data_IF_902667197272
#
_entry.id   IF_902667197272
#
_cell.length_a   1.000
_cell.length_b   1.000
_cell.length_c   1.000
_cell.angle_alpha   90.00
_cell.angle_beta   90.00
_cell.angle_gamma   90.00
#
_symmetry.space_group_name_H-M   'P 1'
#
loop_
_entity.id
_entity.type
_entity.pdbx_description
1 polymer ?
#
# COMPACT_ATOMS: atom_id res chain seq x y z
N UNK A 1 26.05 -27.89 2.41
CA UNK A 1 25.10 -27.11 1.42
C UNK A 1 24.58 -25.68 1.48
N UNK A 2 25.03 -25.07 2.03
CA UNK A 2 23.55 -24.20 2.36
C UNK A 2 22.67 -23.72 1.44
N UNK A 3 21.78 -23.90 1.48
CA UNK A 3 20.51 -23.46 0.68
C UNK A 3 19.96 -22.04 0.54
N UNK A 4 20.14 -22.15 -1.01
CA UNK A 4 20.29 -20.96 -1.87
C UNK A 4 19.02 -19.97 -0.83
N UNK A 5 19.01 -18.73 -0.38
CA UNK A 5 18.30 -17.83 0.07
C UNK A 5 17.51 -17.22 -0.77
N UNK A 6 16.26 -17.49 -1.19
CA UNK A 6 15.42 -16.61 -2.13
C UNK A 6 15.52 -15.09 -1.39
N UNK A 7 15.60 -14.14 -2.24
CA UNK A 7 15.60 -12.54 -1.81
C UNK A 7 14.20 -12.64 -1.39
N UNK A 8 13.89 -11.69 -0.16
CA UNK A 8 12.64 -11.63 0.52
C UNK A 8 12.34 -10.07 0.71
N UNK A 9 11.19 -9.42 -0.43
CA UNK A 9 10.77 -8.06 -0.04
C UNK A 9 10.31 -7.96 1.65
N UNK A 10 10.26 -6.87 1.80
CA UNK A 10 9.96 -6.39 3.07
C UNK A 10 8.38 -6.38 3.49
N UNK A 11 8.38 -6.75 4.12
CA UNK A 11 6.25 -7.08 4.05
C UNK A 11 5.66 -5.90 4.64
N UNK A 12 4.06 -5.82 4.05
CA UNK A 12 3.54 -5.14 4.20
C UNK A 12 3.03 -5.28 6.03
N UNK A 13 3.64 -6.03 6.42
CA UNK A 13 2.67 -6.60 7.98
C UNK A 13 3.74 -7.35 8.89
N UNK A 14 3.97 -7.34 9.77
CA UNK A 14 4.53 -7.97 11.11
C UNK A 14 5.28 -7.42 11.90
N UNK A 15 6.33 -7.09 11.90
CA UNK A 15 7.18 -6.65 13.12
C UNK A 15 7.06 -5.07 13.16
N UNK A 16 7.23 -4.28 13.83
CA UNK A 16 7.74 -3.04 14.26
C UNK A 16 8.30 -1.96 12.61
N UNK A 17 8.47 -1.33 12.34
CA UNK A 17 8.33 -0.11 11.52
C UNK A 17 9.35 0.41 12.19
N UNK A 18 10.57 0.60 11.34
CA UNK A 18 11.86 1.24 11.95
C UNK A 18 11.97 2.58 11.09
N UNK A 19 12.18 2.45 9.41
CA UNK A 19 12.34 2.94 8.64
C UNK A 19 11.13 3.26 7.86
N UNK A 20 10.82 4.53 7.23
CA UNK A 20 9.78 4.72 6.28
C UNK A 20 10.27 6.27 5.20
N UNK A 21 10.03 5.77 4.18
CA UNK A 21 10.45 6.53 3.02
C UNK A 21 9.14 7.88 2.84
N UNK A 22 9.40 8.69 2.05
CA UNK A 22 8.61 9.84 1.84
C UNK A 22 8.99 10.24 0.27
N UNK A 23 8.19 10.86 -0.76
CA UNK A 23 8.88 11.72 -1.37
C UNK A 23 8.09 12.87 -1.88
N UNK A 24 7.68 14.32 -1.43
CA UNK A 24 7.53 15.45 -1.51
C UNK A 24 7.65 16.51 -3.08
N UNK A 25 7.10 16.25 -4.23
CA UNK A 25 7.27 16.74 -5.29
C UNK A 25 7.54 18.55 -5.21
N UNK A 26 8.31 19.43 -5.78
CA UNK A 26 8.96 20.85 -5.52
C UNK A 26 6.91 21.62 -5.67
N UNK A 27 6.57 20.98 -6.21
CA UNK A 27 4.79 21.42 -6.27
C UNK A 27 4.37 21.27 -5.32
N UNK A 28 4.49 20.93 -4.02
CA UNK A 28 3.69 21.01 -2.80
C UNK A 28 4.26 22.01 -2.12
N UNK A 29 5.43 22.68 -2.43
CA UNK A 29 6.14 24.13 -1.78
C UNK A 29 5.54 25.04 -2.45
N UNK A 30 4.82 25.23 -2.92
CA UNK A 30 4.99 26.51 -3.88
C UNK A 30 3.49 27.21 -3.58
N UNK A 31 3.73 28.49 -3.31
CA UNK A 31 2.81 29.72 -2.73
C UNK A 31 1.11 29.58 -3.45
N UNK A 32 1.18 29.17 -4.68
CA UNK A 32 -0.26 29.20 -5.82
C UNK A 32 -1.05 27.84 -4.56
N UNK A 33 -1.11 27.41 -4.01
CA UNK A 33 -2.07 26.72 -3.12
C UNK A 33 -2.99 27.28 -2.08
N UNK A 34 -2.81 28.65 -1.85
CA UNK A 34 -3.23 29.00 -1.05
C UNK A 34 -5.08 29.92 -1.84
N UNK A 35 -5.30 29.33 -2.75
CA UNK A 35 -6.44 29.30 -3.46
C UNK A 35 -7.84 28.75 -2.70
N UNK A 36 -7.06 27.12 -2.83
CA UNK A 36 -8.26 26.31 -1.99
C UNK A 36 -7.21 25.65 -0.72
N UNK A 37 -7.91 25.71 0.03
CA UNK A 37 -7.81 25.40 1.60
C UNK A 37 -7.22 23.73 1.93
N UNK A 38 -6.85 23.60 1.09
CA UNK A 38 -6.47 22.07 0.61
C UNK A 38 -4.69 21.63 -0.01
N UNK A 39 -4.00 22.10 0.65
CA UNK A 39 -2.37 21.74 0.75
C UNK A 39 -2.11 20.15 0.62
N UNK A 40 -1.69 19.43 -0.31
CA UNK A 40 -0.85 18.01 -0.14
C UNK A 40 -0.15 17.79 1.00
N UNK A 41 0.25 18.96 1.54
CA UNK A 41 1.42 18.65 2.82
C UNK A 41 0.35 18.32 3.85
N UNK A 42 -0.55 19.05 4.37
CA UNK A 42 -1.43 18.48 5.32
C UNK A 42 -1.14 16.83 5.77
N UNK A 43 -2.01 16.04 4.83
CA UNK A 43 -1.64 14.54 5.57
C UNK A 43 -0.91 14.08 5.36
N UNK A 44 0.33 14.59 4.75
CA UNK A 44 1.58 13.86 5.38
C UNK A 44 2.22 14.39 6.40
N UNK A 45 1.99 15.72 6.77
CA UNK A 45 2.16 16.47 7.68
C UNK A 45 1.31 15.69 9.08
N UNK A 46 0.19 15.41 8.91
CA UNK A 46 -0.14 14.77 10.14
C UNK A 46 -0.14 13.26 10.14
N UNK A 47 0.12 12.68 9.47
CA UNK A 47 0.66 11.15 9.16
C UNK A 47 2.41 11.43 10.34
N UNK A 48 3.36 12.24 9.33
CA UNK A 48 4.83 12.76 10.08
C UNK A 48 4.58 12.49 11.97
N UNK A 49 3.33 13.51 12.87
CA UNK A 49 3.15 13.99 13.78
C UNK A 49 2.41 12.75 14.36
N UNK A 50 2.02 11.72 13.82
CA UNK A 50 1.23 10.37 14.07
C UNK A 50 1.94 9.46 13.94
N UNK A 51 3.19 9.16 13.29
CA UNK A 51 4.59 8.28 13.75
C UNK A 51 5.48 8.25 15.16
N UNK A 52 5.30 7.41 15.64
CA UNK A 52 5.59 7.66 16.83
C UNK A 52 7.46 7.84 16.88
N UNK A 53 8.35 8.12 18.18
CA UNK A 53 9.30 8.47 18.41
C UNK A 53 10.41 7.63 17.46
N UNK A 54 10.44 5.98 17.62
CA UNK A 54 11.37 5.25 16.82
C UNK A 54 11.33 5.07 15.26
N UNK A 55 10.52 5.84 15.73
CA UNK A 55 10.22 5.46 13.51
C UNK A 55 11.38 6.70 12.97
N UNK A 56 12.38 5.93 11.74
CA UNK A 56 12.63 7.51 11.51
C UNK A 56 12.35 7.71 9.78
N UNK A 57 11.75 8.50 9.61
CA UNK A 57 11.21 9.23 8.34
C UNK A 57 11.97 9.89 7.48
N UNK A 58 12.12 9.42 6.32
CA UNK A 58 13.31 9.92 5.62
C UNK A 58 12.29 10.60 4.32
N UNK A 59 12.36 11.62 3.79
CA UNK A 59 11.77 12.85 3.16
C UNK A 59 12.74 13.07 1.94
N UNK A 60 12.64 12.23 1.06
CA UNK A 60 13.07 12.30 0.01
C UNK A 60 12.28 13.58 -0.87
N UNK A 61 13.03 14.85 -1.39
CA UNK A 61 13.09 15.86 -2.04
C UNK A 61 13.67 16.78 -2.64
N UNK A 62 13.36 17.44 -3.78
CA UNK A 62 14.39 18.70 -4.75
C UNK A 62 15.12 19.16 -3.99
N UNK A 63 16.36 19.13 -4.04
CA UNK A 63 17.27 20.14 -3.79
C UNK A 63 16.76 21.75 -3.34
N UNK A 64 16.76 22.09 -4.30
CA UNK A 64 16.03 23.82 -4.18
C UNK A 64 14.39 23.52 -3.19
N UNK A 65 14.28 23.13 -2.71
CA UNK A 65 13.25 22.76 -1.85
C UNK A 65 13.29 22.45 -0.22
N UNK A 66 14.66 22.16 -0.02
CA UNK A 66 15.03 22.12 1.24
C UNK A 66 14.71 23.59 1.91
N UNK A 67 14.99 24.68 1.98
CA UNK A 67 14.55 25.90 3.18
C UNK A 67 13.00 25.43 3.22
N UNK A 68 11.93 25.26 1.94
CA UNK A 68 10.80 25.74 2.55
C UNK A 68 10.35 24.02 3.30
N UNK A 69 10.44 22.85 2.86
CA UNK A 69 10.85 21.75 3.87
C UNK A 69 10.96 22.16 4.77
N UNK A 70 12.32 22.17 5.41
CA UNK A 70 12.59 22.81 6.61
C UNK A 70 11.69 23.35 7.50
N UNK A 71 11.28 24.87 7.06
CA UNK A 71 9.92 25.51 7.50
C UNK A 71 8.67 24.72 7.78
N UNK A 72 7.98 23.81 6.62
CA UNK A 72 7.08 23.24 7.22
C UNK A 72 7.51 22.19 7.91
N UNK A 73 8.43 21.46 8.26
CA UNK A 73 8.52 20.21 9.29
C UNK A 73 8.53 20.87 10.72
N UNK A 74 9.20 22.42 11.26
CA UNK A 74 9.63 23.01 12.07
C UNK A 74 7.96 23.41 12.76
N UNK A 75 6.99 23.66 11.81
CA UNK A 75 5.62 24.34 12.17
C UNK A 75 4.81 22.74 12.78
N UNK A 76 5.51 21.39 12.55
CA UNK A 76 4.81 20.50 12.94
C UNK A 76 4.92 19.36 14.09
N UNK A 77 3.62 19.35 15.11
CA UNK A 77 4.24 18.76 16.20
C UNK A 77 4.69 17.24 15.86
N UNK A 78 6.07 17.34 15.37
CA UNK A 78 6.43 15.76 15.00
C UNK A 78 6.94 15.24 16.19
N UNK A 79 6.99 13.95 16.53
CA UNK A 79 7.22 12.85 17.24
C UNK A 79 8.36 12.25 17.23
N UNK A 80 8.30 11.70 16.01
CA UNK A 80 9.53 10.54 14.99
C UNK A 80 10.82 11.47 14.58
N UNK A 81 11.40 11.03 14.51
CA UNK A 81 13.27 11.15 13.55
C UNK A 81 12.68 12.05 12.24
N UNK A 82 12.59 12.99 11.87
CA UNK A 82 12.88 13.16 10.24
C UNK A 82 14.10 13.61 9.92
N UNK A 83 13.83 12.69 8.38
CA UNK A 83 15.93 13.13 7.75
C UNK A 83 15.13 13.69 6.31
N UNK A 84 15.12 15.36 6.49
CA UNK A 84 15.38 15.54 4.75
C UNK A 84 16.81 15.10 3.75
N UNK A 85 16.19 13.96 2.81
CA UNK A 85 17.37 13.67 1.88
C UNK A 85 16.75 14.40 0.64
N UNK A 86 17.64 15.34 0.28
CA UNK A 86 18.17 16.01 -1.30
C UNK A 86 18.34 15.12 -1.95
N UNK A 87 17.89 15.19 -3.43
CA UNK A 87 18.20 14.55 -4.73
C UNK A 87 19.41 15.44 -5.39
N UNK A 88 20.06 14.55 -5.95
CA UNK A 88 20.90 15.17 -6.81
C UNK A 88 20.10 16.07 -7.97
N UNK A 89 21.75 17.30 -8.22
CA UNK A 89 21.30 18.12 -9.42
C UNK A 89 20.12 18.13 -10.49
N UNK A 90 20.31 17.54 -11.43
CA UNK A 90 19.41 16.55 -12.40
C UNK A 90 18.32 15.46 -11.43
N UNK A 91 18.49 15.09 -10.32
CA UNK A 91 17.40 14.65 -9.69
C UNK A 91 15.84 15.47 -9.73
N UNK A 92 14.98 14.50 -9.72
CA UNK A 92 13.34 15.34 -9.51
C UNK A 92 12.27 14.48 -8.77
N UNK A 93 11.54 14.72 -8.03
CA UNK A 93 10.59 14.37 -7.62
C UNK A 93 9.46 14.53 -8.32
N UNK A 94 8.70 13.44 -8.99
CA UNK A 94 7.55 13.71 -9.83
C UNK A 94 6.30 13.37 -9.84
N UNK A 95 6.15 12.55 -8.45
CA UNK A 95 5.02 12.24 -7.79
C UNK A 95 5.07 11.80 -6.36
N UNK A 96 4.10 12.32 -5.56
CA UNK A 96 4.49 11.65 -3.73
C UNK A 96 4.35 10.28 -4.10
N UNK A 97 3.78 9.76 -4.93
CA UNK A 97 3.20 8.24 -4.84
C UNK A 97 4.96 7.02 -4.76
N UNK A 98 5.49 6.97 -3.58
CA UNK A 98 7.03 6.79 -3.44
C UNK A 98 6.72 4.84 -3.13
N UNK A 99 5.79 4.85 -3.09
CA UNK A 99 5.66 3.28 -2.87
C UNK A 99 5.40 1.93 -4.14
N UNK A 100 5.31 3.35 -5.27
CA UNK A 100 5.71 2.39 -6.87
C UNK A 100 6.93 2.77 -7.18
N UNK A 101 7.68 2.98 -6.43
CA UNK A 101 9.22 4.07 -7.06
C UNK A 101 9.86 3.10 -7.36
N UNK A 102 10.29 2.27 -6.04
CA UNK A 102 11.12 1.19 -6.00
C UNK A 102 10.36 -0.11 -5.20
N UNK A 103 10.96 -1.10 -4.98
CA UNK A 103 11.07 -2.22 -3.73
C UNK A 103 11.88 -2.42 -3.20
N UNK A 104 11.92 -2.92 -1.60
CA UNK A 104 12.79 -2.91 -1.09
C UNK A 104 13.06 -4.19 -0.66
N UNK A 105 14.17 -5.27 -0.88
CA UNK A 105 14.29 -6.85 -0.35
C UNK A 105 15.63 -6.49 0.02
N UNK A 106 15.37 -7.82 1.00
CA UNK A 106 16.59 -8.58 1.57
C UNK A 106 17.12 -9.26 0.12
N UNK A 107 18.64 -8.86 -0.01
CA UNK A 107 19.73 -9.79 -0.78
C UNK A 107 19.88 -11.13 -0.67
N UNK A 108 20.20 -11.98 -1.84
CA UNK A 108 20.25 -13.19 -1.74
C UNK A 108 21.44 -13.69 -0.77
N UNK A 109 22.19 -12.82 -0.21
CA UNK A 109 22.87 -13.38 0.87
C UNK A 109 22.23 -12.81 2.44
N UNK A 110 20.94 -11.93 2.31
CA UNK A 110 20.24 -12.60 3.22
C UNK A 110 20.80 -11.39 4.68
N UNK A 111 21.60 -10.49 4.38
CA UNK A 111 22.39 -9.74 4.48
C UNK A 111 22.75 -7.89 4.57
N UNK A 112 22.37 -7.90 2.81
CA UNK A 112 22.25 -6.87 1.84
C UNK A 112 20.77 -6.46 2.06
N UNK A 113 20.35 -5.07 1.92
CA UNK A 113 19.12 -4.83 1.85
C UNK A 113 19.83 -4.24 0.29
N UNK A 114 18.45 -4.49 -0.57
CA UNK A 114 18.88 -3.65 -1.65
C UNK A 114 17.31 -3.43 -2.06
N UNK A 115 17.48 -2.01 -3.27
CA UNK A 115 16.60 -1.33 -3.38
C UNK A 115 16.58 -1.46 -5.09
N UNK A 116 14.71 -1.92 -5.50
CA UNK A 116 14.95 -2.36 -6.68
C UNK A 116 13.99 -1.44 -7.60
N UNK A 117 14.98 -1.11 -8.37
CA UNK A 117 13.53 0.10 -9.24
C UNK A 117 14.76 -0.07 -10.74
N UNK A 118 13.98 0.79 -11.54
CA UNK A 118 14.56 1.31 -12.96
C UNK A 118 15.77 1.54 -12.89
N UNK A 119 16.69 1.50 -13.62
CA UNK A 119 18.51 2.06 -14.12
C UNK A 119 17.63 3.57 -14.05
N UNK A 120 18.89 4.19 -12.30
CA UNK A 120 18.95 5.34 -12.73
C UNK A 120 17.86 6.03 -11.81
N UNK A 121 17.32 5.31 -11.05
CA UNK A 121 15.95 5.82 -10.16
C UNK A 121 16.72 7.16 -9.32
N UNK A 122 16.13 8.10 -9.31
CA UNK A 122 16.91 8.81 -8.57
C UNK A 122 16.30 8.81 -6.60
N UNK A 123 15.60 8.32 -6.33
CA UNK A 123 14.79 8.43 -5.26
C UNK A 123 16.26 6.79 -4.52
N UNK A 124 15.94 5.93 -5.12
CA UNK A 124 16.39 5.19 -5.01
C UNK A 124 18.25 4.85 -5.08
N UNK A 125 18.70 5.42 -6.01
CA UNK A 125 20.12 5.90 -5.60
C UNK A 125 20.19 6.81 -4.58
N UNK A 126 19.48 8.03 -4.26
CA UNK A 126 19.41 8.52 -3.12
C UNK A 126 19.73 8.28 -1.82
N UNK A 127 18.46 7.19 -1.55
CA UNK A 127 18.38 6.70 -0.69
C UNK A 127 19.26 5.02 -0.03
N UNK A 128 19.82 4.62 -1.72
CA UNK A 128 20.79 3.64 -1.35
C UNK A 128 22.14 3.84 -0.55
N UNK A 129 22.74 5.18 -1.19
CA UNK A 129 23.73 6.16 -1.10
C UNK A 129 23.68 6.36 0.80
N UNK A 130 22.33 7.15 0.99
CA UNK A 130 22.32 7.84 2.18
C UNK A 130 22.46 6.52 3.52
N UNK A 131 22.10 5.38 3.07
CA UNK A 131 21.92 4.24 3.79
C UNK A 131 23.30 3.09 3.92
N UNK A 132 23.47 3.17 2.81
CA UNK A 132 24.71 1.96 2.15
C UNK A 132 23.89 1.16 1.68
N UNK A 133 22.79 1.07 1.11
CA UNK A 133 22.39 -0.60 0.53
C UNK A 133 22.46 -0.56 -1.09
N UNK A 134 22.41 -1.71 -1.45
CA UNK A 134 22.95 -1.70 -2.66
C UNK A 134 21.69 -1.42 -3.65
N UNK A 135 21.67 -1.01 -4.84
CA UNK A 135 20.67 -1.30 -5.93
C UNK A 135 20.95 -1.70 -6.88
N UNK A 136 19.09 -2.82 -7.20
CA UNK A 136 19.40 -3.27 -7.98
C UNK A 136 18.68 -3.03 -9.47
N UNK A 137 19.17 -2.56 -10.51
CA UNK A 137 18.19 -2.71 -11.67
C UNK A 137 17.24 -3.81 -12.06
N UNK A 138 15.98 -3.16 -12.36
CA UNK A 138 15.13 -4.18 -13.23
C UNK A 138 14.20 -3.65 -14.00
N UNK A 139 14.16 -4.04 -15.35
CA UNK A 139 13.01 -4.22 -15.86
C UNK A 139 11.29 -4.82 -15.52
N UNK A 140 11.25 -5.06 -14.22
CA UNK A 140 9.89 -5.47 -13.99
C UNK A 140 9.03 -4.48 -13.74
N UNK A 141 7.85 -4.90 -14.81
CA UNK A 141 6.69 -4.00 -14.68
C UNK A 141 5.93 -4.07 -13.44
N UNK A 142 6.00 -3.76 -12.19
CA UNK A 142 5.33 -4.00 -11.10
C UNK A 142 5.40 -2.42 -10.32
N UNK A 143 4.47 -1.65 -9.70
CA UNK A 143 3.91 -0.60 -9.08
C UNK A 143 3.68 -1.38 -7.36
N UNK A 144 4.46 -0.45 -6.57
CA UNK A 144 4.30 -1.13 -4.83
C UNK A 144 2.63 -0.85 -4.66
N UNK A 145 2.19 -0.80 -5.06
CA UNK A 145 0.69 -0.51 -4.71
C UNK A 145 0.13 -1.68 -5.83
N UNK A 146 0.72 -1.97 -6.97
CA UNK A 146 -0.30 -3.20 -7.27
C UNK A 146 0.01 -4.66 -6.35
N UNK A 147 0.86 -4.35 -5.65
CA UNK A 147 0.92 -6.19 -4.91
C UNK A 147 1.34 -5.53 -3.17
N UNK A 148 0.64 -6.58 -2.33
CA UNK A 148 0.91 -6.80 -1.02
C UNK A 148 1.78 -7.81 -0.69
N UNK A 149 2.65 -7.63 0.18
CA UNK A 149 3.64 -8.46 1.03
C UNK A 149 3.20 -9.12 2.08
N UNK A 150 2.39 -10.33 2.29
CA UNK A 150 2.65 -10.91 3.79
C UNK A 150 3.66 -11.47 4.02
N UNK A 151 3.21 -12.25 5.66
CA UNK A 151 4.48 -13.06 6.12
C UNK A 151 4.95 -14.09 4.95
N UNK A 152 4.01 -14.91 4.69
CA UNK A 152 4.05 -16.14 3.77
C UNK A 152 3.95 -16.39 2.22
N UNK A 153 3.00 -14.72 2.26
CA UNK A 153 2.32 -15.03 0.82
C UNK A 153 2.51 -13.52 -0.03
N UNK A 154 2.76 -13.40 -1.20
CA UNK A 154 2.80 -12.28 -2.47
C UNK A 154 1.31 -12.28 -2.48
N UNK A 155 0.40 -11.01 -2.64
CA UNK A 155 -0.71 -10.52 -3.37
C UNK A 155 -0.43 -9.73 -4.27
N UNK A 156 -0.48 -10.04 -5.81
CA UNK A 156 0.03 -9.12 -6.77
C UNK A 156 -1.77 -8.96 -7.76
N UNK A 157 -1.62 -7.72 -8.27
CA UNK A 157 -3.15 -7.25 -8.83
C UNK A 157 -2.70 -8.21 -10.43
N UNK A 158 -4.10 -8.70 -11.02
CA UNK A 158 -3.65 -9.75 -12.07
C UNK A 158 -3.25 -9.29 -13.14
N UNK A 159 -3.34 -7.46 -13.70
CA UNK A 159 -2.90 -6.52 -14.64
C UNK A 159 -1.32 -7.03 -14.57
N UNK A 160 -0.62 -6.49 -13.82
CA UNK A 160 1.23 -7.53 -13.79
C UNK A 160 1.11 -8.36 -13.82
N UNK A 161 0.45 -9.64 -13.49
CA UNK A 161 1.09 -10.69 -14.51
C UNK A 161 0.98 -10.68 -15.76
N UNK A 162 -0.03 -10.02 -16.36
CA UNK A 162 -0.35 -9.91 -17.37
C UNK A 162 0.76 -9.36 -18.59
N UNK A 163 1.71 -9.37 -18.40
CA UNK A 163 3.12 -8.54 -18.80
C UNK A 163 2.82 -7.06 -20.60
N UNK A 164 2.12 -6.48 -19.59
CA UNK A 164 1.65 -5.59 -20.95
C UNK A 164 1.51 -4.15 -19.87
N UNK A 165 2.65 -3.04 -20.17
CA UNK A 165 2.63 -2.11 -20.20
C UNK A 165 1.77 -1.47 -21.67
N UNK A 166 0.87 -0.12 -21.07
CA UNK A 166 0.51 0.29 -22.42
C UNK A 166 1.49 0.71 -23.45
N UNK A 167 1.17 -0.38 -24.30
CA UNK A 167 2.33 0.09 -25.91
C UNK A 167 2.93 -0.79 -26.09
N UNK A 168 3.89 -2.09 -25.28
CA UNK A 168 4.82 -2.50 -26.06
C UNK A 168 4.24 -3.60 -26.10
N UNK A 169 5.17 -4.57 -26.96
CA UNK A 169 5.24 -5.94 -27.60
C UNK A 169 4.54 -6.67 -26.31
N UNK A 170 3.67 -7.92 -26.72
CA UNK A 170 3.89 -8.95 -25.62
C UNK A 170 5.35 -9.67 -25.05
N UNK A 171 6.04 -9.41 -24.42
CA UNK A 171 6.64 -10.38 -23.24
C UNK A 171 5.94 -11.26 -22.96
N UNK A 172 5.69 -12.60 -23.60
CA UNK A 172 4.94 -13.86 -23.22
C UNK A 172 4.81 -13.22 -21.91
N UNK A 173 3.37 -13.53 -21.39
CA UNK A 173 2.57 -13.90 -20.29
C UNK A 173 3.60 -14.42 -19.19
N UNK A 174 3.98 -15.60 -19.41
CA UNK A 174 4.97 -16.50 -18.40
C UNK A 174 5.97 -15.50 -18.26
N UNK A 175 6.86 -15.08 -19.12
CA UNK A 175 8.12 -14.30 -18.55
C UNK A 175 7.89 -13.34 -17.52
N UNK A 176 6.75 -12.51 -17.93
CA UNK A 176 6.64 -11.23 -16.77
C UNK A 176 6.01 -11.96 -15.69
N UNK A 177 5.30 -12.71 -15.50
CA UNK A 177 5.21 -13.63 -14.44
C UNK A 177 6.49 -14.53 -13.44
N UNK A 178 7.18 -14.91 -14.11
CA UNK A 178 8.47 -15.90 -13.89
C UNK A 178 9.24 -14.27 -13.34
N UNK A 179 9.33 -13.25 -14.40
CA UNK A 179 10.42 -12.49 -13.26
C UNK A 179 9.65 -11.61 -11.89
N UNK A 180 8.49 -11.18 -12.01
CA UNK A 180 7.75 -11.06 -10.60
C UNK A 180 7.49 -11.86 -9.51
N UNK A 181 7.80 -13.33 -9.62
CA UNK A 181 8.04 -14.30 -8.88
C UNK A 181 9.64 -14.25 -8.54
N UNK A 182 10.76 -13.93 -9.55
CA UNK A 182 11.54 -13.95 -8.68
C UNK A 182 12.27 -12.65 -7.83
N UNK A 183 11.14 -11.81 -7.81
CA UNK A 183 11.68 -10.84 -6.90
C UNK A 183 11.42 -11.16 -5.25
N UNK A 184 10.69 -12.44 -4.72
CA UNK A 184 10.24 -12.93 -3.44
C UNK A 184 9.86 -14.12 -3.57
N UNK A 185 10.88 -15.17 -2.43
CA UNK A 185 10.43 -16.28 -2.23
C UNK A 185 9.24 -17.10 -2.11
N UNK A 186 8.57 -16.09 -1.41
CA UNK A 186 6.82 -16.33 -0.92
C UNK A 186 6.00 -16.96 -2.15
N UNK A 187 4.88 -17.42 -1.90
CA UNK A 187 3.77 -17.93 -2.79
C UNK A 187 3.28 -16.84 -3.36
N UNK A 188 2.83 -16.83 -4.59
CA UNK A 188 2.29 -15.73 -5.32
C UNK A 188 1.03 -15.86 -5.63
N UNK A 189 0.16 -14.91 -5.61
CA UNK A 189 -1.40 -14.61 -5.49
C UNK A 189 -1.66 -13.99 -6.64
N UNK A 190 -2.84 -14.10 -6.88
CA UNK A 190 -3.79 -12.88 -8.08
C UNK A 190 -4.90 -12.53 -7.21
N UNK A 191 -4.97 -10.69 -7.36
CA UNK A 191 -6.16 -10.21 -7.19
C UNK A 191 -6.98 -9.59 -8.18
N UNK A 192 -8.04 -10.22 -8.66
CA UNK A 192 -8.78 -10.01 -9.47
C UNK A 192 -10.04 -10.72 -9.51
N UNK A 193 -10.58 -10.52 -10.18
CA UNK A 193 -12.35 -11.71 -10.61
C UNK A 193 -12.11 -11.54 -11.94
N UNK A 194 -13.17 -13.01 -12.12
CA UNK A 194 -14.01 -13.67 -12.92
C UNK A 194 -14.85 -12.87 -13.86
N UNK A 195 -15.28 -12.76 -15.35
CA UNK A 195 -16.44 -12.15 -15.89
C UNK A 195 -17.36 -13.14 -15.06
N UNK A 196 -17.29 -14.52 -14.82
CA UNK A 196 -18.66 -15.46 -14.93
C UNK A 196 -18.91 -15.47 -13.40
N UNK A 197 -18.19 -14.76 -12.62
CA UNK A 197 -18.49 -14.50 -11.35
C UNK A 197 -19.19 -13.19 -10.60
N UNK A 198 -19.25 -12.39 -11.77
CA UNK A 198 -20.07 -11.04 -11.67
C UNK A 198 -21.07 -11.84 -11.46
N UNK A 199 -22.05 -10.72 -10.18
CA UNK A 199 -23.22 -10.81 -9.71
C UNK A 199 -23.80 -12.11 -8.97
N UNK A 200 -22.49 -12.91 -8.86
CA UNK A 200 -22.59 -13.66 -7.23
C UNK A 200 -22.32 -13.57 -6.75
N UNK A 201 -23.26 -13.73 -5.18
CA UNK A 201 -22.98 -13.19 -3.68
C UNK A 201 -22.14 -13.62 -2.99
N UNK A 202 -20.79 -13.10 -2.53
CA UNK A 202 -19.50 -13.51 -1.76
C UNK A 202 -20.53 -13.65 -0.76
N UNK A 203 -21.48 -14.52 -0.67
CA UNK A 203 -22.22 -15.39 1.12
C UNK A 203 -20.95 -15.82 1.91
N UNK A 204 -20.79 -15.90 3.01
CA UNK A 204 -19.42 -16.31 3.73
C UNK A 204 -19.92 -17.87 3.84
N UNK A 205 -20.59 -18.30 3.37
CA UNK A 205 -21.16 -19.83 3.88
C UNK A 205 -21.09 -20.52 2.69
N UNK A 206 -20.41 -21.43 2.61
CA UNK A 206 -20.50 -22.66 2.08
C UNK A 206 -19.08 -23.17 0.78
N UNK A 207 -18.28 -21.84 0.34
CA UNK A 207 -17.28 -22.23 -0.17
C UNK A 207 -15.89 -22.96 0.32
N UNK A 208 -15.60 -23.95 0.16
CA UNK A 208 -14.59 -24.96 0.31
C UNK A 208 -13.43 -24.26 -0.28
N UNK A 209 -11.93 -24.14 0.23
CA UNK A 209 -11.33 -24.23 -0.76
C UNK A 209 -10.93 -25.18 -1.97
N UNK A 210 -10.57 -24.82 -2.71
CA UNK A 210 -9.71 -26.07 -3.58
C UNK A 210 -8.59 -26.39 -3.35
N UNK A 211 -8.25 -27.55 -3.11
CA UNK A 211 -6.91 -27.92 -2.83
C UNK A 211 -6.43 -27.72 -3.75
N UNK A 212 -6.50 -27.15 -4.63
CA UNK A 212 -5.11 -26.96 -5.83
C UNK A 212 -4.22 -26.90 -5.46
N UNK A 213 -3.02 -27.01 -5.61
CA UNK A 213 -1.99 -26.75 -5.95
C UNK A 213 -1.64 -24.85 -5.86
N UNK A 214 -0.98 -23.61 -5.41
CA UNK A 214 -1.14 -22.75 -5.79
C UNK A 214 -0.37 -21.90 -6.62
N UNK A 215 0.03 -23.31 -8.14
CA UNK A 215 0.67 -23.14 -8.53
C UNK A 215 -0.21 -22.74 -10.17
N UNK A 216 -1.19 -23.28 -10.11
CA UNK A 216 -2.13 -23.36 -11.18
C UNK A 216 -2.82 -21.98 -11.13
N UNK A 217 -2.65 -20.87 -11.68
CA UNK A 217 -3.35 -19.82 -12.13
C UNK A 217 -5.13 -20.51 -12.20
N UNK A 218 -5.75 -19.82 -11.63
CA UNK A 218 -7.16 -20.31 -11.89
C UNK A 218 -7.47 -20.01 -14.27
N UNK A 219 -7.87 -21.43 -14.29
CA UNK A 219 -7.80 -21.36 -16.32
C UNK A 219 -9.02 -20.55 -16.51
N UNK A 220 -9.02 -19.55 -17.17
CA UNK A 220 -9.95 -18.61 -17.21
C UNK A 220 -9.49 -17.04 -18.00
N UNK A 221 -9.84 -16.13 -18.49
CA UNK A 221 -9.59 -14.68 -18.48
C UNK A 221 -10.36 -14.03 -17.08
N UNK A 222 -9.27 -13.68 -16.27
CA UNK A 222 -9.21 -12.48 -15.26
C UNK A 222 -9.16 -11.18 -15.65
N UNK A 223 -9.10 -10.49 -14.69
CA UNK A 223 -9.44 -8.69 -14.73
C UNK A 223 -9.10 -8.41 -13.16
N UNK A 224 -8.67 -7.49 -13.39
CA UNK A 224 -8.33 -6.50 -11.96
C UNK A 224 -9.20 -5.30 -12.01
N UNK A 225 -10.17 -5.32 -10.58
CA UNK A 225 -10.69 -4.75 -9.77
C UNK A 225 -9.48 -3.09 -9.20
N UNK A 226 -10.39 -2.10 -9.87
CA UNK A 226 -8.89 -0.83 -9.55
C UNK A 226 -7.54 -0.52 -10.29
N UNK A 227 -6.97 -0.04 -9.73
CA UNK A 227 -5.49 0.58 -10.52
C UNK A 227 -4.57 -0.76 -9.62
N UNK A 228 -4.97 -0.16 -8.27
CA UNK A 228 -4.05 -0.92 -7.84
C UNK A 228 -4.36 -1.81 -6.45
N UNK A 229 -4.11 -3.16 -5.82
CA UNK A 229 -4.81 -3.76 -5.04
C UNK A 229 -5.04 -3.15 -3.68
N UNK A 230 -3.95 -2.10 -3.75
CA UNK A 230 -4.05 -1.62 -1.93
C UNK A 230 -4.64 -0.83 -1.86
N UNK A 231 -5.82 -0.36 -2.99
CA UNK A 231 -6.61 0.45 -3.33
C UNK A 231 -8.06 -0.02 -2.52
N UNK A 232 -8.03 -1.29 -2.24
CA UNK A 232 -9.29 -2.10 -1.81
C UNK A 232 -8.96 -3.38 -0.80
N UNK A 233 -7.92 -3.62 -1.00
CA UNK A 233 -7.34 -5.07 -0.16
C UNK A 233 -6.35 -4.42 1.28
N UNK A 234 -5.96 -4.64 1.95
CA UNK A 234 -5.31 -4.90 3.07
C UNK A 234 -4.97 -6.10 3.62
N UNK A 235 -3.57 -6.00 4.21
CA UNK A 235 -2.81 -7.16 4.33
C UNK A 235 -2.95 -6.96 5.85
N UNK A 236 -3.40 -7.62 6.83
CA UNK A 236 -3.68 -7.34 7.93
C UNK A 236 -2.14 -8.21 9.13
N UNK A 237 -1.90 -9.44 8.14
CA UNK A 237 -0.51 -9.71 9.32
C UNK A 237 -1.27 -11.15 10.13
N UNK A 238 -2.76 -11.21 10.12
CA UNK A 238 -3.31 -11.96 10.86
C UNK A 238 -3.94 -13.66 10.51
N UNK A 239 -4.52 -14.59 11.06
CA UNK A 239 -4.95 -15.62 10.48
C UNK A 239 -6.33 -15.86 10.68
N UNK A 240 -7.32 -16.49 10.38
CA UNK A 240 -8.24 -16.83 10.56
C UNK A 240 -8.66 -18.46 10.21
N UNK A 241 -8.97 -19.16 10.96
CA UNK A 241 -9.01 -20.55 10.73
C UNK A 241 -7.89 -21.02 9.71
N UNK A 242 -6.55 -20.75 10.39
CA UNK A 242 -4.86 -21.10 9.80
C UNK A 242 -5.05 -20.38 8.51
N UNK A 243 -5.95 -19.63 7.95
CA UNK A 243 -5.95 -19.04 6.38
C UNK A 243 -5.45 -17.87 7.11
N UNK A 244 -4.73 -16.67 6.05
CA UNK A 244 -4.59 -15.51 5.86
C UNK A 244 -5.41 -14.62 5.89
N UNK A 245 -5.47 -13.45 7.04
CA UNK A 245 -6.99 -12.69 6.70
C UNK A 245 -6.56 -11.49 6.51
N UNK A 246 -7.56 -11.16 5.45
CA UNK A 246 -7.30 -9.73 4.51
C UNK A 246 -8.56 -9.17 4.67
N UNK A 247 -8.22 -7.78 4.56
CA UNK A 247 -9.58 -6.93 4.96
C UNK A 247 -9.94 -6.01 3.11
N UNK A 248 -10.79 -6.61 2.95
CA UNK A 248 -11.20 -6.19 1.67
C UNK A 248 -12.89 -4.81 1.53
N UNK A 249 -12.94 -3.85 1.07
CA UNK A 249 -13.53 -3.39 0.84
C UNK A 249 -14.82 -3.09 0.43
N UNK A 250 -15.67 -2.94 0.89
CA UNK A 250 -17.01 -2.86 0.43
C UNK A 250 -17.82 -1.67 0.38
N UNK A 251 -17.53 -1.20 -1.10
CA UNK A 251 -18.29 -0.05 -1.36
C UNK A 251 -19.95 0.27 -1.76
N UNK A 252 -20.13 1.75 -0.17
CA UNK A 252 -21.37 1.69 -0.65
C UNK A 252 -21.61 3.35 -1.09
N UNK A 253 -22.82 3.54 -1.52
CA UNK A 253 -22.93 4.74 -2.19
C UNK A 253 -23.08 6.02 -0.93
N UNK A 254 -22.55 7.30 -1.28
CA UNK A 254 -22.77 8.22 -0.67
C UNK A 254 -22.26 9.38 -1.45
N UNK A 255 -22.79 10.73 -1.05
CA UNK A 255 -22.75 12.63 -1.56
C UNK A 255 -23.97 12.10 -3.28
N UNK A 256 -24.93 11.39 -3.25
CA UNK A 256 -25.31 11.71 -4.84
C UNK A 256 -25.13 10.85 -5.82
N UNK A 257 -23.86 10.20 -5.26
CA UNK A 257 -23.25 9.04 -6.40
C UNK A 257 -24.06 7.95 -7.22
N UNK A 258 -23.95 7.91 -8.73
CA UNK A 258 -24.90 6.75 -8.92
C UNK A 258 -24.80 5.68 -8.53
N UNK A 259 -25.86 5.02 -8.23
CA UNK A 259 -25.95 3.61 -7.53
C UNK A 259 -25.61 2.45 -8.75
N UNK A 260 -25.74 2.91 -9.94
CA UNK A 260 -24.82 2.09 -10.94
C UNK A 260 -23.08 1.60 -10.64
N UNK A 261 -22.68 3.46 -10.33
CA UNK A 261 -20.90 3.30 -10.60
C UNK A 261 -21.21 2.20 -9.10
N UNK A 262 -21.19 2.68 -7.99
CA UNK A 262 -21.18 2.02 -6.81
C UNK A 262 -21.29 0.02 -6.77
N UNK A 263 -22.40 -0.35 -7.36
CA UNK A 263 -23.14 -1.56 -8.02
C UNK A 263 -22.00 -2.44 -8.54
N UNK A 264 -21.42 -1.69 -9.59
CA UNK A 264 -20.17 -2.03 -10.50
C UNK A 264 -18.94 -2.50 -9.68
N UNK A 265 -18.66 -1.40 -8.69
CA UNK A 265 -17.59 -1.69 -8.00
C UNK A 265 -17.63 -2.45 -7.27
N UNK A 266 -18.99 -2.58 -6.53
CA UNK A 266 -19.24 -3.95 -5.25
C UNK A 266 -19.39 -5.34 -6.04
N UNK A 267 -19.69 -5.32 -7.29
CA UNK A 267 -20.09 -6.64 -7.82
C UNK A 267 -18.42 -7.01 -8.20
N UNK A 268 -17.70 -6.70 -8.90
CA UNK A 268 -16.01 -6.87 -9.00
C UNK A 268 -15.53 -6.94 -7.44
N UNK A 269 -15.70 -6.28 -6.67
CA UNK A 269 -14.93 -6.72 -5.30
C UNK A 269 -15.22 -7.86 -4.64
N UNK A 270 -16.74 -8.13 -5.07
CA UNK A 270 -17.53 -9.53 -4.19
C UNK A 270 -16.64 -10.58 -5.46
N UNK A 271 -16.88 -10.31 -6.19
CA UNK A 271 -16.28 -11.48 -7.64
C UNK A 271 -14.85 -11.40 -7.11
N UNK A 272 -13.92 -10.57 -7.14
CA UNK A 272 -12.67 -11.17 -6.30
C UNK A 272 -12.59 -11.59 -5.22
N UNK A 273 -13.44 -11.09 -4.26
CA UNK A 273 -13.38 -12.30 -2.73
C UNK A 273 -13.90 -13.30 -2.94
N UNK A 274 -14.72 -14.14 -4.07
CA UNK A 274 -14.49 -15.59 -4.48
C UNK A 274 -13.49 -16.09 -5.10
N UNK A 275 -12.40 -15.34 -5.80
CA UNK A 275 -11.27 -15.65 -5.87
C UNK A 275 -10.58 -16.06 -4.75
N UNK A 276 -10.33 -14.89 -3.98
CA UNK A 276 -9.30 -14.50 -2.76
C UNK A 276 -9.46 -16.23 -2.39
N UNK A 277 -11.15 -16.09 -1.48
CA UNK A 277 -11.41 -17.42 -1.10
C UNK A 277 -10.49 -19.12 -1.46
N UNK A 278 -11.29 -18.90 -2.92
CA UNK A 278 -10.94 -20.13 -3.93
C UNK A 278 -9.19 -20.27 -3.12
N UNK A 279 -8.39 -19.24 -3.63
CA UNK A 279 -7.41 -19.10 -3.09
C UNK A 279 -6.82 -19.74 -1.65
N UNK A 280 -7.64 -19.09 -0.82
CA UNK A 280 -7.23 -19.75 0.30
C UNK A 280 -6.87 -18.61 1.83
N UNK A 281 -7.41 -17.66 0.93
CA UNK A 281 -7.60 -16.57 1.68
C UNK A 281 -8.70 -16.90 2.79
N UNK A 282 -8.52 -15.81 4.30
CA UNK A 282 -10.02 -15.53 4.77
C UNK A 282 -9.80 -13.89 4.82
N UNK A 283 -11.57 -13.86 4.82
CA UNK A 283 -11.73 -12.29 4.24
C UNK A 283 -12.84 -11.61 5.53
N UNK A 284 -12.49 -10.20 6.18
CA UNK A 284 -12.94 -9.78 6.68
C UNK A 284 -13.20 -8.34 5.65
N UNK A 285 -14.70 -7.48 5.68
CA UNK A 285 -15.05 -6.06 4.99
C UNK A 285 -15.22 -5.18 5.84
N UNK A 286 -14.95 -4.14 4.62
CA UNK A 286 -14.74 -3.02 5.41
C UNK A 286 -15.84 -1.90 4.54
N UNK A 287 -16.33 -0.93 4.92
CA UNK A 287 -17.36 0.25 4.49
C UNK A 287 -16.42 0.92 3.67
N UNK A 288 -16.48 1.24 2.47
CA UNK A 288 -16.04 2.90 2.20
C UNK A 288 -17.06 3.40 1.10
N UNK A 289 -17.13 4.77 0.91
CA UNK A 289 -18.00 5.57 0.36
C UNK A 289 -17.23 5.72 -0.79
N UNK A 290 -18.50 5.14 -2.10
CA UNK A 290 -17.89 5.91 -3.33
C UNK A 290 -18.95 7.52 -3.05
N UNK A 291 -18.17 8.39 -3.36
CA UNK A 291 -18.36 10.05 -2.96
C UNK A 291 -17.72 10.67 -3.93
N UNK A 292 -18.57 12.23 -4.26
CA UNK A 292 -17.37 12.91 -5.17
C UNK A 292 -16.72 13.29 -4.76
N UNK A 293 -15.37 13.22 -5.84
CA UNK A 293 -14.12 13.96 -5.31
C UNK A 293 -14.03 15.34 -4.51
N UNK A 294 -13.71 16.00 -3.52
CA UNK A 294 -13.52 17.24 -3.30
C UNK A 294 -13.18 18.71 -4.40
N UNK A 295 -12.65 18.18 -5.47
CA UNK A 295 -12.02 19.07 -6.46
C UNK A 295 -12.05 18.93 -7.72
N UNK A 296 -12.86 17.60 -8.17
CA UNK A 296 -13.25 17.08 -9.35
C UNK A 296 -14.80 16.50 -9.59
N UNK A 297 -15.81 16.64 -8.24
CA UNK A 297 -16.93 15.98 -8.41
C UNK A 297 -17.04 14.76 -8.77
N UNK A 298 -15.76 14.01 -9.49
CA UNK A 298 -15.65 12.78 -10.08
C UNK A 298 -16.13 11.53 -8.58
N UNK A 299 -17.06 10.74 -8.89
CA UNK A 299 -17.87 9.85 -8.04
C UNK A 299 -16.63 8.46 -7.83
N UNK A 300 -15.41 8.55 -6.87
CA UNK A 300 -14.42 7.54 -6.56
C UNK A 300 -14.72 7.05 -5.23
N UNK A 301 -14.42 5.97 -5.12
CA UNK A 301 -14.11 5.35 -3.97
C UNK A 301 -12.98 6.34 -2.99
N UNK A 302 -13.68 5.93 -1.43
CA UNK A 302 -12.43 6.87 -0.36
C UNK A 302 -11.51 5.31 0.02
N UNK A 303 -10.03 5.67 0.16
CA UNK A 303 -9.26 4.47 0.30
C UNK A 303 -8.91 3.63 1.32
N UNK A 304 -10.10 3.29 2.49
CA UNK A 304 -9.61 3.37 3.65
C UNK A 304 -8.58 2.09 3.64
N UNK A 305 -8.72 1.06 2.54
CA UNK A 305 -7.74 0.04 2.81
C UNK A 305 -6.18 0.23 2.72
N UNK A 306 -6.10 1.90 2.28
CA UNK A 306 -4.43 2.26 2.29
C UNK A 306 -3.73 2.68 3.48
N UNK A 307 -3.51 1.35 4.24
CA UNK A 307 -2.70 1.70 5.31
C UNK A 307 -1.53 1.27 5.33
N UNK A 308 -1.11 1.84 6.35
CA UNK A 308 0.31 0.79 7.48
C UNK A 308 -0.02 0.19 8.62
N UNK A 309 0.78 -0.85 9.01
CA UNK A 309 0.45 -1.30 10.26
C UNK A 309 2.16 -2.30 10.83
N UNK A 310 1.81 -2.01 12.13
CA UNK A 310 2.58 -3.45 12.94
C UNK A 310 1.52 -4.56 13.43
N UNK A 311 2.43 -5.48 13.55
CA UNK A 311 2.07 -6.61 14.17
C UNK A 311 2.32 -6.83 15.66
N UNK A 312 3.44 -6.05 15.80
CA UNK A 312 4.41 -6.40 17.14
C UNK A 312 3.87 -4.79 18.39
N UNK A 313 3.47 -5.00 19.57
CA UNK A 313 3.52 -4.03 20.46
C UNK A 313 4.57 -3.48 20.67
N UNK A 314 4.26 -1.91 20.71
CA UNK A 314 5.50 -1.25 20.83
C UNK A 314 5.80 -0.97 22.55
N UNK A 315 6.75 -0.53 22.89
CA UNK A 315 7.36 -0.38 24.59
C UNK A 315 6.07 0.37 24.64
N UNK A 316 5.53 0.22 26.50
CA UNK A 316 4.16 1.10 26.57
C UNK A 316 2.91 1.09 25.72
N UNK A 317 3.06 0.11 24.75
CA UNK A 317 1.60 0.18 24.13
C UNK A 317 1.14 -1.38 24.77
N UNK A 318 -0.52 -1.04 24.59
CA UNK A 318 -1.12 -2.33 24.82
C UNK A 318 -1.43 -3.71 23.55
N UNK A 319 -1.46 -2.23 22.40
CA UNK A 319 -1.72 -3.01 21.09
C UNK A 319 -1.53 -2.54 19.94
N UNK A 320 -0.63 -3.25 19.00
CA UNK A 320 0.12 -2.93 17.73
C UNK A 320 -0.80 -1.92 17.27
N UNK A 321 -0.27 -0.84 16.49
CA UNK A 321 -0.52 0.42 15.50
C UNK A 321 -1.20 0.02 14.01
N UNK A 322 -2.33 -0.06 13.52
CA UNK A 322 -2.77 0.55 12.40
C UNK A 322 -3.00 2.07 12.17
N UNK A 323 -2.04 2.75 11.44
CA UNK A 323 -2.25 3.99 10.63
C UNK A 323 -3.28 4.04 9.42
N UNK A 324 -4.76 4.53 9.17
CA UNK A 324 -5.39 4.90 8.26
C UNK A 324 -5.87 6.09 8.05
N UNK A 325 -6.04 6.07 6.73
CA UNK A 325 -6.72 7.63 6.34
C UNK A 325 -7.87 7.73 6.68
N UNK A 326 -7.95 8.94 7.00
CA UNK A 326 -9.15 9.67 7.82
C UNK A 326 -9.95 10.66 6.20
N UNK A 327 -11.14 10.60 6.09
CA UNK A 327 -11.89 11.67 5.21
C UNK A 327 -13.00 12.50 5.54
N UNK A 328 -13.30 12.31 7.24
CA UNK A 328 -14.37 13.05 7.61
C UNK A 328 -14.18 14.32 8.01
N UNK A 329 -12.72 14.92 7.73
CA UNK A 329 -12.27 15.82 8.38
C UNK A 329 -13.04 17.32 7.38
N UNK A 330 -13.00 16.98 6.04
CA UNK A 330 -13.40 17.87 5.05
C UNK A 330 -14.87 16.96 4.23
N UNK A 331 -14.80 16.33 4.29
CA UNK A 331 -16.14 15.65 3.51
C UNK A 331 -17.04 14.66 4.74
N UNK A 332 -18.66 14.60 4.65
CA UNK A 332 -19.17 14.45 5.52
C UNK A 332 -18.90 12.49 5.52
N UNK A 333 -18.37 12.56 6.04
CA UNK A 333 -17.36 10.79 6.36
C UNK A 333 -16.93 10.17 7.27
N UNK A 334 -17.56 11.16 8.67
CA UNK A 334 -17.11 10.37 10.04
C UNK A 334 -17.52 9.19 10.21
N UNK A 335 -18.79 8.84 9.61
CA UNK A 335 -19.09 7.51 10.57
C UNK A 335 -17.88 6.10 9.67
N UNK A 336 -17.96 6.48 7.98
CA UNK A 336 -17.31 5.60 7.91
C UNK A 336 -15.92 5.43 8.29
N UNK A 337 -15.22 6.68 8.86
CA UNK A 337 -13.82 7.01 9.65
C UNK A 337 -14.19 6.07 10.86
N UNK A 338 -14.86 6.32 11.81
CA UNK A 338 -15.41 5.73 13.00
C UNK A 338 -15.75 4.38 12.97
N UNK A 339 -16.30 3.78 11.58
CA UNK A 339 -16.68 2.14 11.31
C UNK A 339 -15.39 2.07 10.71
N UNK A 340 -14.17 2.24 10.25
CA UNK A 340 -13.03 1.37 9.65
C UNK A 340 -12.57 1.19 11.20
N UNK A 341 -12.50 2.38 11.62
CA UNK A 341 -11.35 2.47 13.16
C UNK A 341 -11.72 0.99 14.37
N UNK A 342 -13.68 0.77 14.23
CA UNK A 342 -14.08 -0.03 14.98
C UNK A 342 -13.58 -1.63 14.26
N UNK A 343 -13.38 -1.37 13.26
CA UNK A 343 -13.09 -3.39 12.56
C UNK A 343 -11.90 -3.41 12.67
N UNK A 344 -10.54 -2.46 12.86
CA UNK A 344 -9.29 -2.34 13.01
C UNK A 344 -9.51 -2.75 14.61
N UNK A 345 -9.79 -2.01 15.16
CA UNK A 345 -9.79 -2.27 16.64
C UNK A 345 -10.24 -3.64 17.38
N UNK A 346 -11.77 -4.39 16.37
CA UNK A 346 -11.69 -5.31 16.65
C UNK A 346 -11.08 -6.65 16.10
N UNK A 347 -10.10 -6.17 15.42
CA UNK A 347 -9.14 -7.24 14.87
C UNK A 347 -7.77 -6.97 16.10
N UNK A 348 -8.25 -6.44 16.77
CA UNK A 348 -6.95 -6.36 17.99
C UNK A 348 -5.86 -5.45 17.67
N UNK A 349 -5.90 -3.95 16.79
CA UNK A 349 -4.93 -3.41 16.55
C UNK A 349 -5.18 -2.18 17.71
N UNK A 350 -4.35 -1.00 17.51
CA UNK A 350 -5.01 0.51 18.25
C UNK A 350 -4.84 0.84 17.29
N UNK A 351 -6.03 1.30 16.36
CA UNK A 351 -6.17 2.38 15.11
C UNK A 351 -6.06 3.93 15.00
N UNK A 352 -4.87 4.21 14.62
CA UNK A 352 -4.61 5.71 14.78
C UNK A 352 -5.05 6.18 13.38
N UNK A 353 -5.96 7.40 13.30
CA UNK A 353 -6.67 7.76 12.25
C UNK A 353 -5.87 9.06 11.96
N UNK A 354 -5.36 9.40 10.76
CA UNK A 354 -4.67 10.20 10.28
C UNK A 354 -5.33 11.11 8.96
N UNK A 355 -5.91 12.87 9.14
CA UNK A 355 -7.01 13.52 8.57
C UNK A 355 -5.90 14.17 7.34
N UNK A 356 -6.90 14.27 6.43
CA UNK A 356 -6.77 15.34 5.34
C UNK A 356 -6.38 14.70 3.83
N UNK A 357 -6.66 13.08 4.45
CA UNK A 357 -6.47 12.95 2.92
C UNK A 357 -7.83 12.52 1.86
N UNK A 358 -8.79 14.04 2.10
CA UNK A 358 -9.42 13.81 0.86
C UNK A 358 -8.91 14.29 -0.32
N UNK A 359 -8.47 15.08 -0.52
CA UNK A 359 -7.78 15.85 -1.39
C UNK A 359 -6.52 14.87 -2.32
N UNK A 360 -5.62 14.29 -1.55
CA UNK A 360 -4.56 12.92 -1.91
C UNK A 360 -5.60 11.66 -2.76
N UNK A 361 -6.67 11.52 -2.13
CA UNK A 361 -7.34 10.22 -2.44
C UNK A 361 -8.67 10.76 -4.04
N UNK A 362 -8.65 12.23 -4.45
CA UNK A 362 -9.22 12.10 -5.66
C UNK A 362 -8.03 12.08 -6.65
N UNK A 363 -6.72 11.84 -6.68
CA UNK A 363 -5.70 11.15 -7.05
C UNK A 363 -5.01 9.85 -7.52
N UNK A 364 -6.43 8.75 -6.47
CA UNK A 364 -6.05 7.28 -6.48
C UNK A 364 -5.03 6.75 -5.52
N UNK A 365 -4.58 7.69 -4.45
CA UNK A 365 -3.85 7.45 -3.58
C UNK A 365 -3.82 7.84 -2.26
N UNK A 366 -3.70 7.29 -1.19
CA UNK A 366 -3.62 7.62 0.44
C UNK A 366 -2.40 7.33 1.19
N UNK A 367 -2.49 6.57 2.63
CA UNK A 367 -1.22 6.86 3.85
C UNK A 367 -0.71 5.47 2.54
N UNK A 368 -0.49 4.73 2.40
CA UNK A 368 0.37 3.78 1.83
C UNK A 368 0.86 3.74 0.59
N UNK A 369 0.13 4.46 -0.30
CA UNK A 369 0.95 4.88 -1.41
C UNK A 369 1.47 6.24 -1.32
N UNK A 370 1.59 6.77 -0.41
CA UNK A 370 2.35 8.15 -0.48
C UNK A 370 4.02 7.36 0.79
N UNK A 371 3.66 6.57 0.99
CA UNK A 371 4.83 5.99 2.17
C UNK A 371 5.57 4.69 0.93
N UNK A 372 6.75 4.33 1.92
CA UNK A 372 7.80 3.10 1.75
C UNK A 372 8.20 2.81 3.01
N UNK A 373 7.51 1.95 3.64
CA UNK A 373 8.44 1.03 4.56
C UNK A 373 9.33 0.21 3.81
N UNK A 374 10.88 0.98 4.45
CA UNK A 374 12.28 0.45 4.11
C UNK A 374 12.97 -0.69 4.98
N UNK A 375 12.31 -0.29 6.06
CA UNK A 375 12.60 -1.42 7.03
C UNK A 375 12.04 -1.49 8.49
N UNK A 376 11.81 -2.92 8.69
CA UNK A 376 10.90 -3.44 10.14
C UNK A 376 12.28 -3.19 11.00
N UNK A 377 12.18 -3.73 12.14
CA UNK A 377 12.85 -4.13 13.24
C UNK A 377 12.71 -5.33 13.22
N UNK A 378 13.84 -6.48 13.43
CA UNK A 378 13.72 -7.85 14.01
C UNK A 378 12.77 -8.38 14.84
N UNK A 379 11.42 -9.08 14.66
CA UNK A 379 10.86 -9.25 15.31
C UNK A 379 11.59 -9.95 16.95
N UNK A 380 11.39 -9.58 17.93
CA UNK A 380 11.71 -10.16 19.27
C UNK A 380 11.26 -11.35 18.99
N UNK A 381 11.85 -12.67 18.95
CA UNK A 381 11.07 -13.63 19.28
C UNK A 381 10.87 -13.91 21.10
N UNK A 382 9.63 -14.00 21.63
CA UNK A 382 9.07 -13.69 22.87
C UNK A 382 10.42 -15.13 23.40
N UNK A 383 11.21 -15.15 24.29
CA UNK A 383 11.96 -15.97 24.70
C UNK A 383 10.61 -16.91 25.19
N UNK A 384 10.70 -18.21 24.73
CA UNK A 384 10.03 -19.62 25.11
C UNK A 384 9.66 -19.81 26.05
#
# INVERSE_FOLDING_TARGET
MTAARFPSLVPDCGALIHTIAFALPTAFFTDGNDREDVSPLIPLGNLLSALPREIIAVIVIDRACIPSARHWLGGLAITCTTELLALDANGNIAHPWIQDVFHVRAGSDGATTELVSARGNPCADALANRFGLATAASDILLDGGNQLVGPDFRLVGHSSLQGGGTGGRPAGHLQQQQRIQALDGRTLYSFGYRPEDLGASAAPAGLSPVKSPPSTMPDGKMHQCGFHVDQFVSVTGLRRDGRPLLLVADPMAHGGCSARVVSDLKQKLDASVLSLVRQGFAIARNPIPVSPAIDSNKCIPRLYNNVILENVVRPGQIQPFVWLPHFGDRETLEWFDEENRKIWKGLGFDPIGVAGWSHLASRNGALRCATKVMRRAPARVPPL
#
